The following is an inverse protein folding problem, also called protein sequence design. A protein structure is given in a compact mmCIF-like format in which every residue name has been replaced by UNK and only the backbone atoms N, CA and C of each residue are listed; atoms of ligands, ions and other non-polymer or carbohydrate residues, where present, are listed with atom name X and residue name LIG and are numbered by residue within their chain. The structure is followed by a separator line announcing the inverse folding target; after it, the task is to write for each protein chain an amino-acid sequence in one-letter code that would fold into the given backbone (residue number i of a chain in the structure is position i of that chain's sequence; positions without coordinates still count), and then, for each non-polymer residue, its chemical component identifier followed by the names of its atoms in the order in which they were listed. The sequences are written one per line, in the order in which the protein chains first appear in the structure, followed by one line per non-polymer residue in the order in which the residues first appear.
data_IF_178358919139
#
_entry.id   IF_178358919139
#
_cell.length_a   1.000
_cell.length_b   1.000
_cell.length_c   1.000
_cell.angle_alpha   90.00
_cell.angle_beta   90.00
_cell.angle_gamma   90.00
#
_symmetry.space_group_name_H-M   'P 1'
#
loop_
_entity.id
_entity.type
_entity.pdbx_description
1 polymer ?
#
# COMPACT_ATOMS: atom_id res chain seq x y z
N UNK A 1 -41.82 -32.21 21.37
CA UNK A 1 -41.19 -31.09 21.06
C UNK A 1 -40.36 -30.35 21.11
N UNK A 2 -38.74 -30.54 21.25
CA UNK A 2 -37.74 -30.23 21.43
C UNK A 2 -37.07 -29.32 20.13
N UNK A 3 -36.71 -27.84 20.24
CA UNK A 3 -36.15 -27.00 19.12
C UNK A 3 -34.79 -27.78 19.23
N UNK A 4 -34.20 -28.52 17.99
CA UNK A 4 -32.69 -29.40 18.06
C UNK A 4 -31.52 -28.14 17.41
N UNK A 5 -31.76 -26.75 18.28
CA UNK A 5 -31.08 -26.00 17.68
C UNK A 5 -30.85 -24.79 18.79
N UNK A 6 -29.77 -25.72 19.71
CA UNK A 6 -29.08 -24.66 20.47
C UNK A 6 -27.89 -24.38 20.47
N UNK A 7 -27.14 -23.28 20.01
CA UNK A 7 -25.47 -23.51 20.16
C UNK A 7 -24.61 -23.52 19.22
N UNK A 8 -24.14 -22.92 18.49
CA UNK A 8 -23.07 -22.90 17.62
C UNK A 8 -21.56 -23.45 19.21
N UNK A 9 -21.81 -23.77 19.89
CA UNK A 9 -20.88 -24.41 20.93
C UNK A 9 -21.11 -25.93 20.96
N UNK A 10 -22.27 -26.66 20.79
CA UNK A 10 -22.10 -27.82 20.26
C UNK A 10 -21.52 -27.98 19.25
N UNK A 11 -21.13 -26.94 18.05
CA UNK A 11 -20.67 -27.31 16.63
C UNK A 11 -19.18 -27.44 17.01
N UNK A 12 -18.85 -26.08 17.62
CA UNK A 12 -17.36 -26.53 18.16
C UNK A 12 -17.16 -27.55 19.38
N UNK A 13 -18.01 -28.05 20.08
CA UNK A 13 -17.83 -29.26 21.15
C UNK A 13 -17.46 -30.58 20.19
N UNK A 14 -18.17 -30.89 19.25
CA UNK A 14 -17.74 -31.90 18.44
C UNK A 14 -16.73 -31.82 17.37
N UNK A 15 -15.60 -31.56 18.13
CA UNK A 15 -13.86 -31.28 17.99
C UNK A 15 -13.34 -31.52 16.47
N UNK A 16 -14.16 -32.04 15.92
CA UNK A 16 -13.11 -32.40 14.52
C UNK A 16 -14.14 -31.62 13.48
N UNK A 17 -14.91 -31.21 13.33
CA UNK A 17 -15.94 -30.29 12.85
C UNK A 17 -15.39 -28.14 12.47
N UNK A 18 -15.20 -27.76 13.62
CA UNK A 18 -14.83 -25.85 14.18
C UNK A 18 -13.29 -25.79 12.93
N UNK A 19 -12.72 -26.63 13.11
CA UNK A 19 -11.35 -26.60 12.29
C UNK A 19 -11.04 -26.01 11.09
N UNK A 20 -12.39 -26.81 10.54
CA UNK A 20 -12.65 -26.42 8.57
C UNK A 20 -13.25 -24.73 8.35
N UNK A 21 -14.26 -24.10 9.58
CA UNK A 21 -14.83 -23.12 9.64
C UNK A 21 -13.65 -22.41 9.86
N UNK A 22 -12.72 -22.37 10.91
CA UNK A 22 -11.82 -21.31 11.36
C UNK A 22 -10.74 -21.25 10.09
N UNK A 23 -10.22 -22.55 9.78
CA UNK A 23 -9.27 -22.45 8.14
C UNK A 23 -9.84 -21.94 7.15
N UNK A 24 -11.25 -21.97 6.69
CA UNK A 24 -11.60 -21.52 5.59
C UNK A 24 -11.65 -20.00 5.79
N UNK A 25 -12.13 -19.63 6.73
CA UNK A 25 -12.22 -17.60 7.42
C UNK A 25 -11.01 -17.06 7.57
N UNK A 26 -9.80 -17.96 7.95
CA UNK A 26 -8.66 -17.54 8.27
C UNK A 26 -7.70 -17.36 6.96
N UNK A 27 -8.28 -18.35 5.86
CA UNK A 27 -7.75 -18.18 4.73
C UNK A 27 -8.33 -17.43 3.94
N UNK A 28 -9.68 -17.02 4.15
CA UNK A 28 -10.50 -15.78 3.36
C UNK A 28 -10.02 -14.42 3.41
N UNK A 29 -10.16 -14.22 5.15
CA UNK A 29 -9.58 -13.08 5.75
C UNK A 29 -8.24 -13.20 4.91
N UNK A 30 -7.01 -13.75 5.50
CA UNK A 30 -5.48 -13.95 4.75
C UNK A 30 -5.25 -13.27 3.53
N UNK A 31 -6.15 -14.01 2.67
CA UNK A 31 -6.43 -13.68 1.13
C UNK A 31 -6.60 -12.43 0.79
N UNK A 32 -7.47 -11.42 1.53
CA UNK A 32 -8.19 -10.38 1.82
C UNK A 32 -6.79 -9.46 1.92
N UNK A 33 -6.55 -9.84 3.20
CA UNK A 33 -5.21 -8.92 3.94
C UNK A 33 -4.03 -8.68 2.84
N UNK A 34 -3.49 -10.09 2.70
CA UNK A 34 -2.48 -9.74 1.60
C UNK A 34 -2.63 -8.77 0.39
N UNK A 35 -4.08 -9.27 -0.01
CA UNK A 35 -4.40 -8.24 -1.36
C UNK A 35 -4.72 -6.89 -0.85
N UNK A 36 -4.69 -6.63 0.02
CA UNK A 36 -4.96 -5.33 0.71
C UNK A 36 -3.70 -4.68 0.63
N UNK A 37 -2.80 -5.47 2.04
CA UNK A 37 -1.24 -5.24 1.95
C UNK A 37 -0.30 -5.05 0.48
N UNK A 38 -0.50 -5.81 -0.86
CA UNK A 38 -0.38 -5.85 -1.82
C UNK A 38 -0.51 -4.57 -2.81
N UNK A 39 -1.78 -4.57 -2.67
CA UNK A 39 -2.38 -2.98 -3.20
C UNK A 39 -1.56 -2.02 -2.58
N UNK A 40 -1.87 -1.85 -1.57
CA UNK A 40 -0.91 -0.30 -0.47
C UNK A 40 0.27 -0.43 -1.28
N UNK A 41 1.11 -1.28 -0.56
CA UNK A 41 2.26 -1.34 -1.70
C UNK A 41 2.66 -1.33 -2.53
N UNK A 42 1.88 -1.56 -3.53
CA UNK A 42 2.02 -0.67 -5.54
C UNK A 42 1.58 0.67 -5.42
N UNK A 43 0.96 1.14 -4.31
CA UNK A 43 0.72 2.47 -4.65
C UNK A 43 1.64 3.18 -4.11
N UNK A 44 2.21 2.64 -2.66
CA UNK A 44 3.55 3.31 -2.14
C UNK A 44 4.39 3.13 -3.09
N UNK A 45 4.80 2.55 -3.79
CA UNK A 45 5.81 2.47 -4.87
C UNK A 45 6.09 3.09 -5.41
N UNK A 46 4.97 3.65 -6.40
CA UNK A 46 4.33 4.34 -7.48
C UNK A 46 4.69 6.10 -7.08
N UNK A 47 4.33 6.49 -5.81
CA UNK A 47 4.36 7.56 -4.67
C UNK A 47 5.92 7.77 -4.36
N UNK A 48 6.38 6.61 -3.94
CA UNK A 48 8.06 7.40 -3.34
C UNK A 48 8.73 7.41 -4.59
N UNK A 49 8.47 6.96 -6.33
CA UNK A 49 9.35 7.43 -7.09
C UNK A 49 9.21 8.47 -7.47
N UNK A 50 7.62 9.16 -7.19
CA UNK A 50 7.20 10.68 -7.76
C UNK A 50 8.07 11.77 -7.17
N UNK A 51 7.84 11.09 -5.43
CA UNK A 51 8.80 11.94 -4.75
C UNK A 51 10.27 12.38 -5.14
N UNK A 52 10.72 11.32 -5.15
CA UNK A 52 12.65 10.90 -5.25
C UNK A 52 12.38 11.89 -6.43
N UNK A 53 11.81 12.02 -7.81
CA UNK A 53 12.07 12.70 -8.68
C UNK A 53 11.83 14.16 -8.58
N UNK A 54 10.41 14.44 -8.22
CA UNK A 54 10.66 15.86 -8.06
C UNK A 54 11.01 16.15 -6.76
N UNK A 55 11.85 16.11 -5.36
CA UNK A 55 12.99 16.31 -5.19
C UNK A 55 13.71 16.90 -5.95
N UNK A 56 14.49 16.34 -7.21
CA UNK A 56 15.63 15.89 -7.93
C UNK A 56 14.80 17.09 -8.79
N UNK A 57 13.73 17.45 -9.53
CA UNK A 57 13.60 18.80 -10.85
C UNK A 57 13.29 20.38 -9.47
N UNK A 58 12.96 19.92 -7.92
CA UNK A 58 12.99 21.20 -7.31
C UNK A 58 14.57 21.83 -6.68
N UNK A 59 15.04 20.77 -6.87
CA UNK A 59 17.05 20.76 -6.84
C UNK A 59 17.36 21.77 -8.24
N UNK A 60 16.86 21.07 -9.20
CA UNK A 60 17.31 21.84 -10.66
C UNK A 60 16.59 23.29 -10.87
N UNK A 61 15.32 23.20 -10.98
CA UNK A 61 14.91 25.10 -10.28
C UNK A 61 15.42 26.10 -9.72
N UNK A 62 15.60 25.33 -8.57
CA UNK A 62 16.15 26.54 -7.54
C UNK A 62 17.57 26.49 -8.00
N UNK A 63 18.61 25.57 -8.26
CA UNK A 63 19.70 25.56 -9.20
C UNK A 63 20.18 26.08 -10.72
N UNK A 64 18.65 26.90 -11.11
CA UNK A 64 18.92 27.93 -12.64
C UNK A 64 19.78 28.97 -11.65
N UNK A 65 20.95 29.02 -11.47
CA UNK A 65 21.91 30.31 -11.33
C UNK A 65 21.68 31.18 -12.65
N UNK A 66 21.05 32.36 -12.69
CA UNK A 66 21.97 33.61 -13.04
C UNK A 66 22.88 33.69 -13.83
N UNK A 67 23.16 32.27 -14.95
CA UNK A 67 24.89 33.32 -15.17
C UNK A 67 24.10 33.22 -16.62
N UNK A 68 23.09 33.20 -17.19
CA UNK A 68 23.04 33.20 -18.65
C UNK A 68 22.30 35.04 -19.39
N UNK A 69 22.75 35.68 -18.18
CA UNK A 69 22.67 37.10 -18.40
C UNK A 69 23.54 37.82 -18.06
N UNK A 70 24.77 37.29 -18.17
CA UNK A 70 26.15 38.12 -17.65
C UNK A 70 27.18 37.67 -19.01
N UNK A 71 27.15 36.88 -19.88
CA UNK A 71 27.75 36.74 -21.09
C UNK A 71 27.12 37.53 -22.48
N UNK A 72 26.02 38.17 -22.10
CA UNK A 72 25.74 38.93 -23.24
C UNK A 72 26.07 40.25 -22.99
N UNK A 73 26.53 40.49 -21.74
CA UNK A 73 26.94 42.08 -22.02
C UNK A 73 28.08 42.40 -22.03
N UNK A 74 28.93 41.14 -21.89
CA UNK A 74 30.35 42.10 -22.14
C UNK A 74 31.25 41.63 -23.29
N UNK A 75 30.62 40.84 -24.36
CA UNK A 75 30.51 41.10 -25.59
C UNK A 75 29.89 42.37 -26.35
N UNK A 76 29.99 43.11 -25.69
CA UNK A 76 29.56 44.91 -26.34
C UNK A 76 30.42 45.90 -25.49
N UNK A 77 31.79 45.56 -25.31
CA UNK A 77 32.15 46.97 -25.39
C UNK A 77 33.83 46.75 -25.63
#
# INVERSE_FOLDING_TARGET
MQPYFYSVSEFIAMGKHGVFVWSCWAITIGVILVFIIYSRRQRQALINQLTIQQARQAQRTAKVPTTVTKTSLESNK
#
